data_IF_373386139302
#
_entry.id   IF_373386139302
#
_cell.length_a   1.000
_cell.length_b   1.000
_cell.length_c   1.000
_cell.angle_alpha   90.00
_cell.angle_beta   90.00
_cell.angle_gamma   90.00
#
_symmetry.space_group_name_H-M   'P 1'
#
loop_
_entity.id
_entity.type
_entity.pdbx_description
1 polymer ?
#
# COMPACT_ATOMS: atom_id res chain seq x y z
N UNK A 1 -6.57 -15.94 6.86
CA UNK A 1 -8.05 -15.97 7.53
C UNK A 1 -7.42 -15.52 9.14
N UNK A 2 -8.36 -14.67 9.72
CA UNK A 2 -8.29 -13.82 11.04
C UNK A 2 -7.17 -12.45 11.37
N UNK A 3 -7.16 -12.02 9.92
CA UNK A 3 -6.71 -10.51 10.26
C UNK A 3 -7.71 -9.53 9.67
N UNK A 4 -9.27 -10.01 9.31
CA UNK A 4 -10.70 -9.15 9.36
C UNK A 4 -10.38 -7.91 9.62
N UNK A 5 -10.24 -7.90 11.02
CA UNK A 5 -10.07 -6.69 11.76
C UNK A 5 -9.34 -5.67 11.33
N UNK A 6 -8.13 -5.91 11.14
CA UNK A 6 -6.64 -5.22 10.44
C UNK A 6 -7.30 -4.31 9.37
N UNK A 7 -7.77 -5.43 8.25
CA UNK A 7 -7.98 -5.03 7.37
C UNK A 7 -9.47 -3.99 6.79
N UNK A 8 -10.25 -4.31 7.76
CA UNK A 8 -11.28 -3.57 7.94
C UNK A 8 -10.75 -1.87 8.71
N UNK A 9 -9.67 -2.12 9.64
CA UNK A 9 -8.72 -0.65 10.25
C UNK A 9 -8.81 -0.06 9.16
N UNK A 10 -7.67 -0.69 8.07
CA UNK A 10 -7.06 -0.36 7.04
C UNK A 10 -7.78 0.38 6.00
N UNK A 11 -9.12 -0.19 5.49
CA UNK A 11 -10.00 0.64 4.85
C UNK A 11 -10.69 1.81 5.41
N UNK A 12 -10.81 1.74 6.75
CA UNK A 12 -11.16 2.85 7.37
C UNK A 12 -10.69 3.98 7.55
N UNK A 13 -9.58 3.63 7.97
CA UNK A 13 -8.64 4.78 8.09
C UNK A 13 -8.04 5.19 6.91
N UNK A 14 -7.62 4.69 5.52
CA UNK A 14 -7.15 5.31 4.07
C UNK A 14 -8.17 5.83 3.50
N UNK A 15 -9.44 5.22 3.44
CA UNK A 15 -10.58 5.51 2.55
C UNK A 15 -11.81 6.34 3.17
N UNK A 16 -11.92 6.57 4.53
CA UNK A 16 -12.90 6.75 5.54
C UNK A 16 -12.58 7.69 5.93
N UNK A 17 -11.57 8.35 6.38
CA UNK A 17 -10.60 9.22 7.18
C UNK A 17 -10.37 10.12 6.05
N UNK A 18 -10.61 11.74 5.89
CA UNK A 18 -10.33 12.62 4.70
C UNK A 18 -9.41 12.87 5.10
N UNK A 19 -8.76 12.84 6.76
CA UNK A 19 -7.45 13.55 7.13
C UNK A 19 -6.59 12.39 6.89
N UNK A 20 -7.03 11.32 6.90
CA UNK A 20 -5.59 10.21 6.82
C UNK A 20 -4.81 10.46 5.73
N UNK A 21 -3.53 10.35 5.34
CA UNK A 21 -2.75 10.38 4.41
C UNK A 21 -1.94 8.95 4.06
N UNK A 22 -1.98 8.44 5.05
CA UNK A 22 -0.65 7.26 5.48
C UNK A 22 -1.40 6.66 6.70
N UNK A 23 -0.74 5.32 6.43
CA UNK A 23 -0.61 4.52 7.57
C UNK A 23 0.30 3.75 7.76
N UNK A 24 0.67 3.41 9.23
CA UNK A 24 2.02 2.60 9.15
C UNK A 24 1.78 1.25 9.61
N UNK A 25 2.14 0.18 9.35
CA UNK A 25 2.08 -1.20 10.01
C UNK A 25 2.92 -1.45 10.58
N UNK A 26 2.50 -1.48 11.86
CA UNK A 26 4.44 -2.09 13.30
C UNK A 26 3.85 -3.76 13.72
N UNK A 27 4.76 -4.30 14.03
CA UNK A 27 4.90 -5.33 15.18
C UNK A 27 6.10 -6.14 14.52
N UNK A 28 7.02 -7.31 15.48
CA UNK A 28 7.77 -7.87 15.33
C UNK A 28 7.65 -8.56 14.10
N UNK A 29 9.09 -9.25 13.94
CA UNK A 29 9.63 -10.39 12.52
C UNK A 29 9.00 -11.34 12.08
N UNK A 30 8.73 -11.68 10.99
CA UNK A 30 7.75 -12.43 10.73
C UNK A 30 6.25 -12.61 11.61
N UNK A 31 5.77 -12.03 11.56
CA UNK A 31 4.30 -11.74 11.93
C UNK A 31 3.24 -11.25 10.52
N UNK A 32 4.04 -11.50 9.47
CA UNK A 32 2.95 -11.21 7.94
C UNK A 32 2.89 -9.79 8.10
N UNK A 33 3.40 -8.75 8.11
CA UNK A 33 3.28 -7.24 7.91
C UNK A 33 2.91 -7.12 6.62
N UNK A 34 3.82 -7.51 5.45
CA UNK A 34 3.84 -7.37 4.13
C UNK A 34 2.32 -8.44 3.68
N UNK A 35 2.84 -9.41 4.45
CA UNK A 35 1.07 -10.68 4.04
C UNK A 35 -0.26 -9.09 3.90
N UNK A 36 -0.21 -9.09 5.12
CA UNK A 36 -1.39 -7.98 5.30
C UNK A 36 -1.69 -6.96 4.64
N UNK A 37 -0.45 -5.96 4.35
CA UNK A 37 -0.67 -4.90 3.17
C UNK A 37 -0.65 -5.51 2.02
N UNK A 38 -0.24 -6.23 1.71
CA UNK A 38 -0.77 -7.30 -0.05
C UNK A 38 -2.06 -7.57 -0.52
N UNK A 39 -2.78 -8.26 1.07
CA UNK A 39 -4.09 -8.60 0.95
C UNK A 39 -4.72 -7.67 0.91
N UNK A 40 -4.42 -6.12 1.43
CA UNK A 40 -5.08 -4.98 1.61
C UNK A 40 -5.65 -4.12 0.08
N UNK A 41 -3.92 -4.91 -0.23
CA UNK A 41 -3.70 -4.71 -1.81
C UNK A 41 -4.88 -5.12 -2.87
N UNK A 42 -4.59 -6.23 -2.99
CA UNK A 42 -5.69 -6.92 -3.68
C UNK A 42 -7.17 -6.62 -3.72
N UNK A 43 -7.97 -6.20 -2.36
CA UNK A 43 -9.15 -5.82 -1.82
C UNK A 43 -9.27 -5.11 -2.40
N UNK A 44 -8.30 -3.46 -2.41
CA UNK A 44 -8.28 -2.27 -3.02
C UNK A 44 -8.86 -2.53 -4.09
N UNK A 45 -7.61 -3.16 -5.10
CA UNK A 45 -7.84 -3.30 -6.54
C UNK A 45 -9.24 -3.68 -6.84
N UNK A 46 -9.67 -5.06 -5.98
CA UNK A 46 -10.71 -5.38 -6.39
C UNK A 46 -12.31 -4.57 -5.86
N UNK A 47 -12.34 -3.96 -5.20
CA UNK A 47 -13.40 -3.27 -4.58
C UNK A 47 -13.34 -1.82 -5.45
N UNK A 48 -12.67 -1.09 -5.77
CA UNK A 48 -12.12 0.18 -6.20
C UNK A 48 -11.21 0.54 -7.01
N UNK A 49 -12.02 0.09 -8.56
CA UNK A 49 -11.83 0.13 -9.99
C UNK A 49 -10.04 1.37 -10.18
N UNK A 50 -10.88 2.48 -9.71
CA UNK A 50 -10.34 3.99 -9.96
C UNK A 50 -8.99 3.97 -9.29
N UNK A 51 -8.97 2.83 -8.31
CA UNK A 51 -7.55 3.08 -7.13
C UNK A 51 -6.74 2.59 -7.82
N UNK A 52 -5.54 2.86 -8.27
CA UNK A 52 -4.03 2.55 -8.80
C UNK A 52 -3.35 2.04 -7.35
N UNK A 53 -2.59 1.20 -7.63
CA UNK A 53 -2.45 0.45 -6.31
C UNK A 53 -0.42 -0.04 -6.90
N UNK A 54 0.28 0.74 -6.31
CA UNK A 54 1.64 0.55 -7.05
C UNK A 54 2.72 0.06 -5.41
N UNK A 55 4.11 -0.88 -5.78
CA UNK A 55 4.58 -1.51 -4.80
C UNK A 55 5.85 -0.94 -5.07
N UNK A 56 6.60 -0.65 -4.00
CA UNK A 56 7.77 0.21 -3.75
C UNK A 56 8.91 -0.26 -2.65
N UNK A 57 10.14 -1.14 -3.19
CA UNK A 57 10.55 -1.70 -2.56
C UNK A 57 11.77 -0.85 -1.78
N UNK A 58 11.51 -0.52 -0.62
CA UNK A 58 12.18 0.38 0.07
C UNK A 58 12.99 0.11 1.24
N UNK A 59 13.77 -0.94 0.65
CA UNK A 59 14.56 -1.83 1.61
C UNK A 59 16.34 -0.87 1.20
N UNK A 60 16.48 -0.57 0.10
CA UNK A 60 17.54 0.37 -0.37
C UNK A 60 17.07 1.73 -1.10
N UNK A 61 17.90 2.76 -0.76
CA UNK A 61 17.33 3.57 -1.53
C UNK A 61 17.61 4.10 -3.09
N UNK A 62 18.48 3.26 -3.75
CA UNK A 62 18.21 3.28 -5.04
C UNK A 62 17.11 2.50 -5.52
N UNK A 63 16.79 1.52 -4.72
CA UNK A 63 14.94 0.96 -5.12
C UNK A 63 14.23 1.74 -4.97
N UNK A 64 14.34 2.26 -3.97
CA UNK A 64 12.96 3.09 -3.65
C UNK A 64 13.08 4.69 -4.77
N UNK A 65 14.13 5.05 -5.09
CA UNK A 65 14.07 5.76 -6.27
C UNK A 65 13.31 4.98 -7.61
N UNK A 66 14.34 3.66 -8.07
CA UNK A 66 13.67 3.36 -9.16
C UNK A 66 12.14 3.05 -9.21
N UNK A 67 11.95 2.40 -7.57
CA UNK A 67 10.15 2.62 -7.78
C UNK A 67 9.41 3.73 -8.40
N UNK A 68 9.80 4.61 -7.61
CA UNK A 68 9.08 5.96 -8.11
C UNK A 68 9.13 6.51 -9.33
N UNK A 69 10.56 6.43 -10.10
CA UNK A 69 11.12 6.04 -11.67
C UNK A 69 10.02 5.54 -12.08
N UNK A 70 10.09 4.41 -11.76
CA UNK A 70 9.00 3.15 -12.78
C UNK A 70 7.54 3.83 -12.58
N UNK A 71 6.95 4.57 -11.14
CA UNK A 71 5.44 5.20 -11.18
C UNK A 71 5.49 5.93 -12.15
N UNK A 72 6.13 7.08 -12.00
CA UNK A 72 6.30 8.35 -13.05
C UNK A 72 5.76 7.69 -14.27
N UNK A 73 6.93 6.87 -14.99
CA UNK A 73 6.97 6.43 -16.12
C UNK A 73 5.90 5.46 -16.83
N UNK A 74 4.93 4.83 -15.66
CA UNK A 74 4.38 4.32 -16.05
C UNK A 74 2.39 5.20 -15.84
N UNK A 75 2.89 6.16 -15.46
CA UNK A 75 1.81 7.25 -15.30
C UNK A 75 1.96 8.40 -16.59
N UNK A 76 3.22 8.35 -16.98
CA UNK A 76 3.07 9.23 -18.30
C UNK A 76 3.46 10.56 -17.79
N UNK A 77 3.97 10.72 -16.18
CA UNK A 77 4.48 11.90 -15.34
C UNK A 77 5.97 12.82 -16.30
N UNK A 78 5.68 13.56 -16.44
CA UNK A 78 7.01 14.25 -17.31
C UNK A 78 7.85 14.64 -16.20
N UNK A 79 9.18 14.64 -15.58
CA UNK A 79 9.67 14.86 -14.91
C UNK A 79 10.47 16.21 -15.18
#
# INVERSE_FOLDING_TARGET
VGRESELTKLEERLFRDEATRFVVIVGPGGIGKSQLALEFAYQTRRKKRSCLVFWVDASDMDRFDQGYLNIAKKLNIRG
#
